data_IF_826327360844
#
_entry.id   IF_826327360844
#
_cell.length_a   1.000
_cell.length_b   1.000
_cell.length_c   1.000
_cell.angle_alpha   90.00
_cell.angle_beta   90.00
_cell.angle_gamma   90.00
#
_symmetry.space_group_name_H-M   'P 1'
#
loop_
_entity.id
_entity.type
_entity.pdbx_description
1 polymer ?
#
# COMPACT_ATOMS: atom_id res chain seq x y z
N UNK A 1 -34.07 5.75 -23.22
CA UNK A 1 -32.61 5.66 -23.50
C UNK A 1 -31.69 5.18 -22.64
N UNK A 2 -31.27 4.53 -22.44
CA UNK A 2 -30.12 3.46 -21.47
C UNK A 2 -30.05 3.99 -20.08
N UNK A 3 -30.97 3.27 -18.55
CA UNK A 3 -30.09 3.59 -18.05
C UNK A 3 -29.23 2.47 -17.35
N UNK A 4 -27.75 3.06 -16.97
CA UNK A 4 -26.74 2.85 -16.71
C UNK A 4 -26.92 2.01 -15.25
N UNK A 5 -27.47 0.61 -15.12
CA UNK A 5 -27.31 -0.39 -14.08
C UNK A 5 -25.89 -0.49 -13.24
N UNK A 6 -25.82 0.18 -12.43
CA UNK A 6 -24.78 -0.22 -11.37
C UNK A 6 -24.70 -1.53 -11.11
N UNK A 7 -24.82 -2.60 -11.50
CA UNK A 7 -23.97 -3.65 -10.85
C UNK A 7 -22.83 -3.41 -10.60
N UNK A 8 -22.11 -3.63 -9.73
CA UNK A 8 -22.58 -4.02 -8.02
C UNK A 8 -21.08 -4.67 -7.21
N UNK A 9 -21.10 -3.80 -6.51
CA UNK A 9 -19.94 -5.00 -5.38
C UNK A 9 -21.17 -5.64 -4.16
N UNK A 10 -22.16 -5.13 -4.03
CA UNK A 10 -22.68 -5.93 -3.27
C UNK A 10 -23.24 -7.55 -3.67
N UNK A 11 -22.82 -7.87 -5.08
CA UNK A 11 -23.74 -9.11 -5.63
C UNK A 11 -22.58 -10.23 -5.72
N UNK A 12 -21.54 -9.97 -5.86
CA UNK A 12 -20.42 -11.22 -5.48
C UNK A 12 -20.51 -11.65 -3.88
N UNK A 13 -20.77 -11.01 -2.64
CA UNK A 13 -21.09 -11.18 -1.47
C UNK A 13 -22.45 -12.13 -1.23
N UNK A 14 -22.89 -12.56 -2.35
CA UNK A 14 -24.15 -13.25 -2.12
C UNK A 14 -23.74 -14.92 -2.26
N UNK A 15 -22.90 -15.56 -1.99
CA UNK A 15 -22.69 -16.77 -2.45
C UNK A 15 -22.00 -17.68 -1.43
N UNK A 16 -21.15 -17.46 -0.75
CA UNK A 16 -20.09 -18.16 0.21
C UNK A 16 -20.31 -18.17 1.55
N UNK A 17 -20.81 -17.41 2.57
CA UNK A 17 -20.58 -17.38 3.91
C UNK A 17 -20.98 -18.58 4.38
N UNK A 18 -22.10 -18.74 3.75
CA UNK A 18 -22.66 -19.98 4.89
C UNK A 18 -23.54 -21.61 4.34
N UNK A 19 -22.43 -21.85 3.38
CA UNK A 19 -22.46 -23.27 2.94
C UNK A 19 -22.58 -24.37 3.74
N UNK A 20 -22.79 -24.53 5.14
CA UNK A 20 -22.50 -25.86 5.80
C UNK A 20 -23.39 -26.01 7.30
N UNK A 21 -23.89 -24.56 7.42
CA UNK A 21 -24.76 -24.49 8.86
C UNK A 21 -26.04 -25.24 9.11
N UNK A 22 -26.75 -25.50 7.89
CA UNK A 22 -27.97 -26.25 7.86
C UNK A 22 -28.60 -27.10 7.09
N UNK A 23 -27.57 -28.22 6.17
CA UNK A 23 -27.78 -29.03 5.66
C UNK A 23 -27.64 -30.49 6.44
N UNK A 24 -28.57 -30.15 7.33
CA UNK A 24 -28.99 -31.92 7.89
C UNK A 24 -30.09 -31.78 8.98
N UNK A 25 -31.35 -31.62 8.13
CA UNK A 25 -32.49 -32.32 9.21
C UNK A 25 -33.93 -31.20 9.03
N UNK A 26 -33.55 -30.13 8.94
CA UNK A 26 -35.00 -29.21 9.44
C UNK A 26 -34.83 -28.04 7.75
N UNK A 27 -35.97 -28.29 7.43
CA UNK A 27 -36.40 -27.39 6.03
C UNK A 27 -37.02 -26.26 6.32
N UNK A 28 -36.77 -26.00 7.44
CA UNK A 28 -37.83 -24.42 8.25
C UNK A 28 -36.87 -23.52 8.65
N UNK A 29 -35.44 -23.43 8.94
CA UNK A 29 -34.58 -22.72 9.59
C UNK A 29 -33.53 -22.04 8.19
N UNK A 30 -33.92 -20.49 8.31
CA UNK A 30 -33.14 -20.42 7.16
C UNK A 30 -31.63 -19.77 8.14
N UNK A 31 -30.97 -19.29 7.21
CA UNK A 31 -29.31 -19.30 8.13
C UNK A 31 -28.87 -17.79 7.94
N UNK A 32 -28.62 -17.45 9.09
CA UNK A 32 -28.13 -15.79 9.29
C UNK A 32 -27.14 -15.84 8.46
N UNK A 33 -27.24 -14.36 7.53
CA UNK A 33 -25.78 -14.31 6.93
C UNK A 33 -25.58 -13.10 6.92
N UNK A 34 -24.13 -12.80 6.36
CA UNK A 34 -23.75 -11.27 6.17
C UNK A 34 -24.11 -10.55 4.99
N UNK A 35 -24.66 -9.20 5.15
CA UNK A 35 -25.51 -8.74 4.15
C UNK A 35 -24.82 -7.53 3.77
N UNK A 36 -24.26 -7.00 4.90
CA UNK A 36 -22.44 -5.80 4.38
C UNK A 36 -21.35 -6.08 4.93
N UNK A 37 -20.46 -5.70 4.87
CA UNK A 37 -19.42 -5.45 5.65
C UNK A 37 -19.14 -4.16 4.86
N UNK A 38 -18.69 -2.60 5.99
CA UNK A 38 -18.18 -1.56 5.64
C UNK A 38 -16.97 -1.50 6.74
N UNK A 39 -15.77 -0.87 6.11
CA UNK A 39 -14.78 -0.81 6.83
C UNK A 39 -14.13 0.66 6.90
N UNK A 40 -13.21 1.13 8.07
CA UNK A 40 -12.94 2.71 7.84
C UNK A 40 -11.90 2.62 8.62
N UNK A 41 -10.78 3.62 8.58
CA UNK A 41 -9.95 3.64 9.32
C UNK A 41 -10.27 4.24 10.57
N UNK A 42 -9.68 3.57 11.95
CA UNK A 42 -10.13 4.23 13.02
C UNK A 42 -8.82 5.18 13.68
N UNK A 43 -8.77 5.42 15.13
CA UNK A 43 -7.24 6.06 15.17
C UNK A 43 -6.36 5.46 14.54
N UNK A 44 -5.12 6.27 14.44
CA UNK A 44 -3.68 5.98 13.72
C UNK A 44 -2.74 6.88 14.24
N UNK A 45 -1.92 6.00 14.79
CA UNK A 45 -0.27 6.78 15.43
C UNK A 45 0.57 5.40 14.89
N UNK A 46 1.77 5.89 15.03
CA UNK A 46 3.03 5.44 14.78
C UNK A 46 3.24 3.99 15.58
N UNK A 47 2.40 3.54 16.31
CA UNK A 47 2.28 2.29 17.01
C UNK A 47 0.96 1.55 16.80
N UNK A 48 -0.12 2.22 16.38
CA UNK A 48 -1.42 1.73 16.74
C UNK A 48 -1.89 2.10 15.14
N UNK A 49 -3.02 1.21 14.92
CA UNK A 49 -3.56 1.67 13.31
C UNK A 49 -4.89 0.70 13.75
N UNK A 50 -6.03 1.59 13.97
CA UNK A 50 -7.32 0.90 13.63
C UNK A 50 -7.93 1.09 12.25
N UNK A 51 -9.17 -0.68 12.60
CA UNK A 51 -9.75 -0.78 11.45
C UNK A 51 -11.01 -0.83 12.23
N UNK A 52 -12.29 -0.08 12.13
CA UNK A 52 -13.39 -0.23 12.27
C UNK A 52 -14.65 -0.62 11.29
N UNK A 53 -15.37 -1.65 11.67
CA UNK A 53 -15.61 -2.51 10.72
C UNK A 53 -17.39 -2.63 11.33
N UNK A 54 -18.22 -1.89 10.17
CA UNK A 54 -19.57 -2.22 10.74
C UNK A 54 -19.85 -3.54 10.08
N UNK A 55 -21.18 -4.80 10.65
CA UNK A 55 -21.11 -5.87 9.98
C UNK A 55 -23.02 -5.69 10.01
N UNK A 56 -23.21 -5.79 9.00
CA UNK A 56 -24.61 -6.28 9.00
C UNK A 56 -25.31 -7.53 8.76
N UNK A 57 -25.31 -8.22 9.97
CA UNK A 57 -26.16 -9.43 9.63
C UNK A 57 -27.64 -9.66 9.56
N UNK A 58 -28.09 -10.44 8.76
CA UNK A 58 -29.74 -11.06 8.49
C UNK A 58 -29.67 -11.94 9.12
N UNK A 59 -30.83 -12.27 10.07
CA UNK A 59 -31.12 -13.59 10.55
C UNK A 59 -32.87 -13.61 9.98
N UNK A 60 -32.75 -14.19 8.83
CA UNK A 60 -34.44 -14.79 8.65
C UNK A 60 -35.09 -15.55 9.39
N UNK A 61 -34.77 -16.49 10.53
CA UNK A 61 -35.35 -17.05 11.33
C UNK A 61 -36.08 -16.30 12.51
N UNK A 62 -37.99 -16.58 12.75
CA UNK A 62 -39.07 -15.87 13.83
C UNK A 62 -38.16 -15.86 14.99
N UNK A 63 -36.93 -16.41 14.96
CA UNK A 63 -36.29 -16.20 16.62
C UNK A 63 -34.96 -15.93 16.90
N UNK A 64 -34.56 -15.64 18.14
CA UNK A 64 -32.93 -14.97 17.92
C UNK A 64 -31.89 -16.25 17.98
N UNK A 65 -30.89 -16.15 17.39
CA UNK A 65 -29.57 -16.94 17.42
C UNK A 65 -28.68 -16.30 17.86
N UNK A 66 -28.14 -17.01 19.42
CA UNK A 66 -27.31 -16.84 20.11
C UNK A 66 -25.79 -17.23 19.50
N UNK A 67 -25.00 -16.43 19.16
CA UNK A 67 -23.25 -17.13 18.82
C UNK A 67 -22.77 -16.38 20.00
N UNK A 68 -22.48 -17.76 20.80
CA UNK A 68 -21.40 -17.95 22.11
C UNK A 68 -20.10 -17.29 22.18
N UNK A 69 -19.13 -17.55 20.87
CA UNK A 69 -18.03 -16.86 20.77
C UNK A 69 -17.98 -16.64 19.21
N UNK A 70 -17.22 -15.94 18.96
CA UNK A 70 -16.51 -15.40 17.63
C UNK A 70 -15.46 -15.14 17.85
N UNK A 71 -14.12 -15.95 17.05
CA UNK A 71 -12.68 -15.49 17.13
C UNK A 71 -12.49 -15.16 15.71
N UNK A 72 -11.67 -14.47 15.24
CA UNK A 72 -10.99 -13.93 14.05
C UNK A 72 -10.25 -13.58 13.74
N UNK A 73 -9.31 -13.69 12.60
CA UNK A 73 -8.15 -13.51 11.98
C UNK A 73 -8.22 -12.38 10.43
N UNK A 74 -7.31 -11.59 10.57
CA UNK A 74 -6.97 -10.72 9.34
C UNK A 74 -5.77 -11.39 8.54
N UNK A 75 -5.60 -11.31 7.51
CA UNK A 75 -4.34 -11.80 6.74
C UNK A 75 -4.33 -10.83 5.47
N UNK A 76 -2.99 -10.35 5.68
CA UNK A 76 -2.55 -9.58 3.88
C UNK A 76 -1.83 -10.62 3.32
N UNK A 77 -1.62 -11.55 2.65
CA UNK A 77 -0.74 -12.44 1.79
C UNK A 77 -0.41 -13.36 2.80
N UNK A 78 -1.66 -13.91 3.61
CA UNK A 78 -1.17 -14.88 4.42
C UNK A 78 -0.61 -14.37 6.07
N UNK A 79 0.06 -13.53 5.65
CA UNK A 79 0.63 -12.65 7.12
C UNK A 79 -0.85 -11.92 7.90
N UNK A 80 -0.53 -12.88 9.16
CA UNK A 80 -1.33 -12.23 9.90
C UNK A 80 -1.22 -11.02 10.61
N UNK A 81 -2.21 -10.04 10.34
CA UNK A 81 -2.36 -8.20 10.27
C UNK A 81 -2.84 -7.89 11.87
N UNK A 82 -4.12 -8.78 12.10
CA UNK A 82 -5.07 -8.58 13.24
C UNK A 82 -5.58 -9.89 13.75
N UNK A 83 -6.37 -9.92 15.13
CA UNK A 83 -7.28 -10.54 15.56
C UNK A 83 -8.06 -10.03 16.44
N UNK A 84 -9.11 -10.56 16.49
CA UNK A 84 -10.17 -10.19 17.50
C UNK A 84 -11.28 -11.35 18.22
N UNK A 85 -11.78 -10.87 19.45
CA UNK A 85 -13.00 -11.72 19.55
C UNK A 85 -13.82 -11.28 20.38
N UNK A 86 -15.18 -12.46 20.34
CA UNK A 86 -16.50 -11.58 20.69
C UNK A 86 -17.18 -12.99 20.84
N UNK A 87 -17.91 -12.45 22.14
CA UNK A 87 -18.62 -13.72 23.12
C UNK A 87 -20.21 -12.99 22.74
N UNK A 88 -21.10 -13.85 23.18
CA UNK A 88 -22.63 -13.64 23.75
C UNK A 88 -23.42 -12.97 22.69
N UNK A 89 -23.26 -12.80 21.51
CA UNK A 89 -23.59 -12.06 20.40
C UNK A 89 -25.01 -12.41 20.16
N UNK A 90 -26.16 -11.84 19.92
CA UNK A 90 -27.40 -12.11 19.93
C UNK A 90 -28.04 -11.47 18.90
N UNK A 91 -28.18 -12.71 17.49
CA UNK A 91 -28.68 -12.49 16.39
C UNK A 91 -29.97 -12.07 16.26
N UNK A 92 -30.98 -11.10 16.91
CA UNK A 92 -31.90 -10.92 17.04
C UNK A 92 -32.80 -11.30 15.47
N UNK A 93 -33.97 -11.58 15.70
CA UNK A 93 -34.85 -11.80 14.18
C UNK A 93 -34.76 -10.79 13.11
N UNK A 94 -34.17 -11.17 11.68
CA UNK A 94 -34.12 -9.82 11.04
C UNK A 94 -32.47 -9.53 10.97
N UNK A 95 -32.91 -7.88 10.61
CA UNK A 95 -31.28 -7.14 10.43
C UNK A 95 -30.58 -7.13 12.34
N UNK A 96 -29.02 -7.30 12.18
CA UNK A 96 -28.19 -7.20 13.54
C UNK A 96 -27.50 -6.65 12.74
N UNK A 97 -26.74 -5.17 13.60
CA UNK A 97 -25.78 -4.33 13.10
C UNK A 97 -25.17 -4.87 14.17
N UNK A 98 -23.59 -4.95 14.07
CA UNK A 98 -22.33 -5.29 14.66
C UNK A 98 -21.21 -4.29 14.18
N UNK A 99 -20.85 -3.87 15.36
CA UNK A 99 -19.71 -2.84 15.48
C UNK A 99 -18.20 -3.63 16.05
N UNK A 100 -17.11 -3.65 14.79
CA UNK A 100 -15.96 -4.13 15.24
C UNK A 100 -14.53 -2.69 14.98
N UNK A 101 -13.47 -2.95 16.44
CA UNK A 101 -12.72 -1.99 16.63
C UNK A 101 -11.60 -2.79 16.35
N UNK A 102 -10.63 -3.17 15.27
CA UNK A 102 -9.70 -4.20 15.19
C UNK A 102 -8.42 -3.25 14.98
N UNK A 103 -7.28 -3.59 16.32
CA UNK A 103 -5.92 -3.06 16.14
C UNK A 103 -5.17 -3.91 15.13
N UNK A 104 -4.58 -3.35 13.97
CA UNK A 104 -3.65 -3.41 13.20
C UNK A 104 -1.58 -3.77 14.21
N UNK A 105 -1.19 -4.78 13.91
CA UNK A 105 -0.35 -5.17 14.30
C UNK A 105 1.00 -4.73 13.59
N UNK A 106 1.10 -3.14 13.80
CA UNK A 106 2.17 -2.57 12.83
C UNK A 106 3.45 -3.55 13.04
N UNK A 107 3.69 -4.15 13.68
CA UNK A 107 5.21 -4.69 13.92
C UNK A 107 5.36 -5.64 12.48
N UNK A 108 4.35 -6.11 12.00
CA UNK A 108 4.24 -6.87 10.55
C UNK A 108 3.83 -6.11 9.29
N UNK A 109 4.06 -4.81 9.44
CA UNK A 109 4.00 -3.84 7.98
C UNK A 109 5.11 -4.38 7.29
N UNK A 110 6.18 -4.51 8.15
CA UNK A 110 7.50 -4.70 6.93
C UNK A 110 7.20 -5.91 6.04
N UNK A 111 7.58 -7.15 7.02
CA UNK A 111 6.90 -8.49 6.49
C UNK A 111 5.78 -8.22 5.03
N UNK A 112 4.79 -7.36 5.31
CA UNK A 112 3.49 -7.39 4.62
C UNK A 112 4.04 -6.40 3.46
N UNK A 113 4.50 -5.47 3.69
CA UNK A 113 5.11 -4.64 2.41
C UNK A 113 6.18 -5.66 1.45
N UNK A 114 6.98 -6.63 2.06
CA UNK A 114 7.83 -7.40 1.19
C UNK A 114 7.13 -8.17 0.60
N UNK A 115 6.23 -8.75 0.64
CA UNK A 115 5.14 -9.51 0.74
C UNK A 115 4.26 -9.15 -0.06
N UNK A 116 3.69 -7.86 -0.45
CA UNK A 116 3.16 -7.12 -1.13
C UNK A 116 3.76 -6.86 -2.59
N UNK A 117 4.54 -6.58 -2.65
CA UNK A 117 5.66 -6.10 -3.88
C UNK A 117 6.12 -7.40 -4.60
N UNK A 118 6.54 -8.30 -3.58
CA UNK A 118 6.91 -9.73 -4.18
C UNK A 118 5.98 -10.59 -4.88
N UNK A 119 4.16 -9.69 -4.44
CA UNK A 119 3.74 -10.32 -5.33
C UNK A 119 2.92 -9.33 -6.02
N UNK A 120 4.20 -8.72 -7.08
CA UNK A 120 3.30 -7.91 -7.85
C UNK A 120 2.62 -6.80 -7.90
N UNK A 121 2.55 -6.03 -6.67
CA UNK A 121 2.05 -5.12 -5.96
C UNK A 121 0.65 -5.32 -5.93
N UNK A 122 0.76 -6.27 -5.22
CA UNK A 122 -0.87 -7.14 -5.24
C UNK A 122 -0.92 -8.14 -3.53
N UNK A 123 -1.79 -7.24 -2.92
CA UNK A 123 -2.62 -8.40 -1.18
C UNK A 123 -3.63 -8.79 -1.53
N UNK A 124 -3.30 -10.05 -1.00
CA UNK A 124 -4.87 -10.59 -1.20
C UNK A 124 -5.46 -10.85 0.60
N UNK A 125 -6.68 -9.72 0.83
CA UNK A 125 -7.19 -9.53 1.89
C UNK A 125 -7.67 -11.42 2.42
N UNK A 126 -7.19 -11.77 3.24
CA UNK A 126 -8.40 -13.13 3.96
C UNK A 126 -8.52 -12.80 5.36
N UNK A 127 -9.73 -13.47 5.47
CA UNK A 127 -10.23 -13.00 7.10
C UNK A 127 -10.56 -14.64 7.56
N UNK A 128 -10.14 -15.32 8.54
CA UNK A 128 -10.48 -16.61 9.15
C UNK A 128 -11.31 -16.06 10.28
N UNK A 129 -12.84 -16.77 10.70
CA UNK A 129 -13.34 -16.91 11.47
C UNK A 129 -13.31 -18.12 12.12
N UNK A 130 -13.69 -18.88 13.55
CA UNK A 130 -14.22 -19.52 14.13
C UNK A 130 -15.06 -19.17 15.25
N UNK A 131 -16.28 -19.50 14.79
CA UNK A 131 -17.50 -19.69 15.05
C UNK A 131 -18.15 -20.64 16.28
N UNK A 132 -18.93 -20.04 17.25
CA UNK A 132 -18.85 -21.12 18.15
C UNK A 132 -20.62 -20.77 18.79
N UNK A 133 -21.39 -21.84 17.65
CA UNK A 133 -23.25 -21.05 18.33
C UNK A 133 -23.44 -22.07 18.74
N UNK A 134 -24.80 -22.05 19.68
CA UNK A 134 -25.85 -22.58 20.22
C UNK A 134 -26.85 -22.28 20.53
N UNK A 135 -27.85 -22.97 19.86
CA UNK A 135 -29.42 -23.31 20.03
C UNK A 135 -30.07 -24.37 20.88
N UNK A 136 -30.22 -23.73 21.91
CA UNK A 136 -31.10 -25.06 23.03
C UNK A 136 -29.75 -25.93 23.44
N UNK A 137 -30.15 -27.35 23.49
CA UNK A 137 -29.13 -28.24 23.69
C UNK A 137 -27.82 -28.59 22.31
N UNK A 138 -28.40 -28.01 21.42
CA UNK A 138 -27.22 -28.08 20.33
C UNK A 138 -26.01 -27.04 20.30
N UNK A 139 -25.03 -27.85 19.96
CA UNK A 139 -23.86 -26.80 20.08
C UNK A 139 -23.12 -27.10 18.78
N UNK A 140 -22.25 -25.79 18.15
CA UNK A 140 -21.94 -26.41 16.55
C UNK A 140 -20.71 -25.21 16.54
N UNK A 141 -19.48 -25.51 16.43
CA UNK A 141 -18.04 -25.14 15.95
C UNK A 141 -18.11 -24.90 14.85
N UNK A 142 -17.54 -23.33 13.80
CA UNK A 142 -17.20 -23.66 12.10
C UNK A 142 -16.19 -23.28 12.11
N UNK A 143 -15.25 -23.20 11.56
CA UNK A 143 -14.15 -22.61 11.07
C UNK A 143 -14.15 -22.06 9.35
N UNK A 144 -14.10 -20.56 8.99
CA UNK A 144 -14.68 -20.45 7.67
C UNK A 144 -13.24 -19.36 7.19
N UNK A 145 -12.88 -19.38 6.28
CA UNK A 145 -11.44 -18.60 5.76
C UNK A 145 -12.40 -18.29 4.15
N UNK A 146 -12.11 -17.12 3.99
CA UNK A 146 -12.53 -16.54 2.96
C UNK A 146 -11.44 -15.26 2.40
N UNK A 147 -11.44 -15.24 1.38
CA UNK A 147 -10.54 -13.87 0.59
C UNK A 147 -11.60 -12.60 0.74
N UNK A 148 -11.14 -11.87 1.27
CA UNK A 148 -12.48 -10.11 1.26
C UNK A 148 -12.38 -9.76 0.03
N UNK A 149 -10.97 -9.47 0.00
CA UNK A 149 -10.59 -8.63 -0.98
C UNK A 149 -9.23 -8.73 -1.53
N UNK A 150 -9.16 -7.64 -2.92
CA UNK A 150 -7.74 -8.02 -3.09
C UNK A 150 -7.75 -6.84 -4.11
N UNK A 151 -6.18 -6.45 -3.24
CA UNK A 151 -5.69 -4.42 -3.34
C UNK A 151 -4.48 -4.63 -4.27
N UNK A 152 -4.62 -3.91 -5.51
CA UNK A 152 -3.65 -3.86 -6.35
C UNK A 152 -3.13 -2.41 -6.14
N UNK A 153 -1.90 -2.28 -5.99
CA UNK A 153 -1.06 -0.98 -6.33
C UNK A 153 -0.15 -1.00 -7.28
N UNK A 154 0.56 0.37 -7.70
CA UNK A 154 1.39 0.91 -8.69
C UNK A 154 2.11 2.21 -8.39
N UNK A 155 3.11 1.73 -7.36
CA UNK A 155 3.50 2.43 -6.95
C UNK A 155 4.83 3.34 -7.38
N UNK A 156 5.44 2.70 -8.42
CA UNK A 156 6.73 2.93 -9.12
C UNK A 156 6.26 3.54 -10.27
N UNK A 157 5.02 3.22 -11.00
CA UNK A 157 3.99 3.87 -12.32
C UNK A 157 3.85 5.66 -11.67
N UNK A 158 4.08 5.37 -10.02
CA UNK A 158 3.39 7.64 -9.86
C UNK A 158 4.65 8.04 -9.48
N UNK A 159 6.08 7.29 -9.71
CA UNK A 159 7.63 8.18 -9.60
C UNK A 159 7.94 8.04 -11.35
N UNK A 160 7.10 7.95 -12.42
CA UNK A 160 7.47 7.98 -13.73
C UNK A 160 7.43 9.36 -14.15
N UNK A 161 8.64 9.91 -15.25
CA UNK A 161 8.71 11.10 -15.95
C UNK A 161 7.69 12.05 -16.77
N UNK A 162 6.74 12.05 -16.71
CA UNK A 162 5.24 12.59 -17.99
C UNK A 162 5.74 13.15 -19.08
N UNK A 163 6.81 14.47 -18.46
CA UNK A 163 7.90 15.13 -19.66
C UNK A 163 9.41 15.28 -19.21
N UNK A 164 10.17 15.22 -20.24
CA UNK A 164 11.22 15.83 -19.75
C UNK A 164 11.72 16.35 -18.92
N UNK A 165 12.29 16.60 -17.88
CA UNK A 165 12.98 17.45 -16.58
C UNK A 165 14.44 17.93 -16.37
N UNK A 166 14.53 19.39 -16.85
CA UNK A 166 15.36 19.66 -16.93
C UNK A 166 16.47 20.40 -15.63
N UNK A 167 17.54 20.19 -15.10
CA UNK A 167 18.50 20.03 -14.41
C UNK A 167 19.45 21.79 -14.59
N UNK A 168 18.73 22.75 -13.75
CA UNK A 168 19.18 23.52 -13.30
C UNK A 168 19.86 23.92 -12.77
N UNK A 169 21.03 24.51 -12.58
CA UNK A 169 22.24 24.63 -11.27
C UNK A 169 22.76 26.24 -11.49
N UNK A 170 23.20 26.37 -9.82
CA UNK A 170 23.58 27.76 -9.76
C UNK A 170 24.75 27.78 -10.21
N UNK A 171 25.96 27.95 -10.70
CA UNK A 171 27.45 28.35 -11.20
C UNK A 171 27.46 29.91 -10.90
N UNK A 172 28.89 29.94 -10.15
CA UNK A 172 29.19 31.49 -9.89
C UNK A 172 28.63 32.65 -10.93
N UNK A 173 29.13 32.13 -12.30
CA UNK A 173 28.67 33.28 -13.13
C UNK A 173 27.77 32.90 -14.34
N UNK A 174 26.59 31.80 -13.54
CA UNK A 174 25.71 31.44 -14.45
C UNK A 174 24.65 31.02 -13.43
N UNK A 175 23.19 32.14 -12.44
CA UNK A 175 22.37 31.23 -11.65
C UNK A 175 21.39 30.08 -12.02
N UNK A 176 21.04 30.23 -13.03
CA UNK A 176 20.42 29.43 -13.80
C UNK A 176 20.16 28.76 -14.95
N UNK A 177 21.70 28.12 -14.67
CA UNK A 177 22.49 27.18 -15.75
C UNK A 177 21.88 25.90 -16.10
N UNK A 178 21.13 25.69 -17.41
CA UNK A 178 20.02 24.68 -17.69
C UNK A 178 21.60 23.37 -18.16
N UNK A 179 21.65 22.65 -17.16
CA UNK A 179 23.11 21.53 -17.03
C UNK A 179 22.80 20.48 -17.77
N UNK A 180 21.30 19.64 -17.56
CA UNK A 180 21.00 18.30 -18.38
C UNK A 180 19.90 18.31 -18.42
N UNK A 181 19.29 17.52 -19.07
CA UNK A 181 17.75 17.12 -19.28
C UNK A 181 17.85 15.31 -18.94
N UNK A 182 17.04 15.17 -17.92
CA UNK A 182 16.29 13.75 -17.88
C UNK A 182 14.88 13.53 -18.69
N UNK A 183 15.28 13.04 -19.93
CA UNK A 183 14.24 12.93 -20.56
C UNK A 183 13.92 11.03 -20.31
N UNK A 184 13.96 10.34 -19.54
CA UNK A 184 13.93 8.94 -18.88
C UNK A 184 14.30 8.59 -17.55
N UNK A 185 12.79 8.33 -17.39
CA UNK A 185 13.01 7.77 -15.83
C UNK A 185 12.19 6.18 -15.98
N UNK A 186 13.07 5.24 -15.13
CA UNK A 186 12.43 3.85 -15.24
C UNK A 186 12.70 3.07 -14.01
N UNK A 187 12.33 3.28 -12.97
CA UNK A 187 12.44 2.60 -11.67
C UNK A 187 11.50 0.74 -11.97
N UNK A 188 12.42 0.20 -11.35
CA UNK A 188 12.09 -1.04 -11.04
C UNK A 188 12.71 -1.31 -9.37
N UNK A 189 11.37 -2.37 -9.01
CA UNK A 189 11.63 -3.19 -7.91
C UNK A 189 12.99 -4.66 -8.18
N UNK A 190 13.87 -4.43 -7.24
CA UNK A 190 15.13 -5.15 -7.32
C UNK A 190 15.22 -6.20 -6.24
N UNK A 191 15.69 -5.90 -5.35
CA UNK A 191 16.03 -7.20 -4.40
C UNK A 191 14.57 -6.38 -2.96
N UNK A 192 13.88 -7.19 -2.42
CA UNK A 192 13.06 -6.93 -2.00
C UNK A 192 12.89 -8.11 -0.88
N UNK A 193 12.93 -8.33 0.25
CA UNK A 193 12.88 -9.01 1.67
C UNK A 193 12.13 -7.96 2.71
N UNK A 194 12.41 -8.65 3.96
CA UNK A 194 11.71 -7.99 5.34
C UNK A 194 12.39 -6.77 5.69
N UNK A 195 13.95 -6.92 5.74
CA UNK A 195 14.38 -5.97 5.71
C UNK A 195 14.51 -3.96 4.61
N UNK A 196 14.97 -4.56 4.12
CA UNK A 196 15.05 -3.49 2.77
C UNK A 196 14.42 -4.51 1.58
N UNK A 197 13.74 -2.90 0.95
CA UNK A 197 13.49 -2.92 -0.39
C UNK A 197 14.45 -2.28 -1.42
N UNK A 198 14.85 -2.70 -2.72
CA UNK A 198 15.76 -2.20 -3.88
C UNK A 198 14.67 -1.48 -4.93
N UNK A 199 15.12 -0.28 -4.81
CA UNK A 199 14.55 0.67 -6.24
C UNK A 199 15.75 0.23 -6.84
N UNK A 200 15.99 -0.13 -8.23
CA UNK A 200 16.78 0.21 -9.43
C UNK A 200 16.33 1.17 -10.70
N UNK A 201 16.66 2.09 -10.65
CA UNK A 201 16.42 3.04 -11.31
C UNK A 201 17.20 3.89 -12.78
N UNK A 202 16.56 3.53 -13.94
CA UNK A 202 17.51 4.10 -15.29
C UNK A 202 16.99 5.38 -15.02
N UNK A 203 17.83 6.03 -15.73
CA UNK A 203 17.66 7.64 -15.82
C UNK A 203 18.55 7.67 -17.31
N UNK A 204 17.81 8.56 -17.94
CA UNK A 204 18.07 9.05 -19.24
C UNK A 204 18.93 10.93 -19.34
N UNK A 205 19.65 11.03 -19.21
CA UNK A 205 20.60 12.40 -19.33
C UNK A 205 20.92 12.68 -20.66
N UNK A 206 20.28 13.85 -21.02
CA UNK A 206 20.78 14.68 -22.50
C UNK A 206 21.55 15.39 -21.81
N UNK A 207 22.92 15.91 -22.65
CA UNK A 207 23.77 16.87 -22.48
C UNK A 207 23.60 17.85 -23.76
N UNK A 208 22.65 19.60 -23.28
CA UNK A 208 22.11 20.07 -24.74
C UNK A 208 23.66 20.98 -25.14
N UNK A 209 25.09 20.82 -23.91
CA UNK A 209 26.16 22.15 -24.60
C UNK A 209 26.94 21.31 -25.66
N UNK A 210 27.96 22.24 -26.04
CA UNK A 210 28.52 21.36 -26.95
C UNK A 210 29.84 21.09 -26.29
N UNK A 211 30.01 21.16 -24.84
CA UNK A 211 31.11 20.25 -23.72
C UNK A 211 31.01 19.23 -23.19
N UNK A 212 31.64 18.30 -23.02
CA UNK A 212 31.50 17.34 -21.81
C UNK A 212 31.05 17.53 -20.58
N UNK A 213 29.69 16.71 -20.08
CA UNK A 213 29.74 17.04 -18.20
C UNK A 213 29.81 15.54 -18.00
N UNK A 214 30.49 15.79 -16.80
CA UNK A 214 30.64 14.46 -16.14
C UNK A 214 29.77 14.41 -14.80
N UNK A 215 29.39 13.46 -14.13
CA UNK A 215 28.56 13.32 -13.08
C UNK A 215 29.48 12.14 -12.05
N UNK A 216 30.39 12.85 -11.17
CA UNK A 216 30.79 12.72 -10.26
C UNK A 216 30.30 11.80 -9.10
N UNK A 217 29.16 11.83 -8.54
CA UNK A 217 28.59 11.85 -7.72
C UNK A 217 26.89 12.69 -8.04
N UNK A 218 25.60 11.55 -7.38
CA UNK A 218 24.20 11.82 -7.24
C UNK A 218 24.25 11.40 -6.42
N UNK A 219 23.92 11.70 -4.78
CA UNK A 219 23.11 11.29 -3.80
C UNK A 219 22.00 11.41 -3.11
N UNK A 220 21.07 11.00 -2.99
CA UNK A 220 19.82 11.85 -2.04
C UNK A 220 19.23 11.40 -0.94
N UNK A 221 18.24 11.50 -0.56
CA UNK A 221 17.39 10.93 0.35
C UNK A 221 15.62 10.74 0.37
N UNK A 222 15.10 9.79 0.21
CA UNK A 222 14.05 9.46 -0.52
C UNK A 222 12.88 9.62 0.96
N UNK A 223 11.77 10.86 0.60
CA UNK A 223 11.09 10.99 1.84
C UNK A 223 9.77 10.92 1.09
N UNK A 224 8.82 10.10 2.11
CA UNK A 224 7.41 10.10 1.99
C UNK A 224 6.62 10.74 3.22
N UNK A 225 5.74 11.76 3.01
CA UNK A 225 4.58 12.59 3.90
C UNK A 225 5.98 12.97 5.07
N UNK A 226 7.41 13.52 4.90
CA UNK A 226 8.74 14.03 5.60
C UNK A 226 8.97 12.87 6.56
N UNK A 227 8.74 11.76 6.33
CA UNK A 227 9.44 10.31 7.17
C UNK A 227 10.36 10.25 5.76
N UNK A 228 11.99 10.24 5.86
CA UNK A 228 13.15 9.79 5.21
C UNK A 228 12.80 8.15 5.62
N UNK A 229 12.28 7.19 4.02
CA UNK A 229 12.22 6.22 4.10
C UNK A 229 13.40 5.47 3.37
N UNK A 230 14.54 6.35 2.85
CA UNK A 230 16.18 5.34 2.26
C UNK A 230 16.37 6.40 2.23
N UNK A 231 17.47 6.02 0.96
CA UNK A 231 18.54 7.15 0.50
C UNK A 231 18.66 6.20 -1.18
N UNK A 232 19.20 6.81 -1.72
CA UNK A 232 19.96 6.16 -3.08
C UNK A 232 21.10 7.14 -3.79
N UNK A 233 21.72 6.49 -4.96
CA UNK A 233 22.91 7.40 -5.23
C UNK A 233 23.19 6.70 -6.47
N UNK A 234 23.69 7.67 -7.32
CA UNK A 234 24.25 6.76 -8.62
C UNK A 234 25.29 5.93 -8.24
N UNK A 235 24.65 5.10 -9.07
CA UNK A 235 25.70 3.69 -9.35
C UNK A 235 27.41 3.43 -9.47
N UNK A 236 27.26 4.63 -10.34
CA UNK A 236 28.62 4.61 -10.77
C UNK A 236 29.29 6.27 -11.86
N UNK A 237 30.20 6.95 -11.60
CA UNK A 237 30.27 7.98 -12.47
C UNK A 237 29.69 8.20 -13.89
N UNK A 238 29.27 9.17 -14.29
CA UNK A 238 28.73 9.12 -15.53
C UNK A 238 29.81 10.19 -16.51
N UNK A 239 30.03 10.29 -17.67
CA UNK A 239 30.21 10.87 -18.59
C UNK A 239 29.64 11.25 -19.35
N UNK A 240 28.77 12.18 -20.18
CA UNK A 240 27.94 12.79 -20.98
C UNK A 240 28.54 13.26 -22.10
N UNK A 241 28.65 13.01 -23.03
CA UNK A 241 29.26 13.57 -24.47
C UNK A 241 28.42 14.71 -24.85
N UNK A 242 28.91 15.91 -25.66
CA UNK A 242 28.09 16.90 -26.50
C UNK A 242 26.76 16.23 -26.87
N UNK A 243 25.93 17.01 -26.79
CA UNK A 243 24.46 16.54 -27.52
C UNK A 243 24.29 15.24 -27.68
N UNK A 244 24.42 14.73 -26.36
CA UNK A 244 24.22 13.11 -26.60
C UNK A 244 23.54 13.05 -24.93
N UNK A 245 22.84 11.84 -25.28
CA UNK A 245 22.04 11.08 -24.19
C UNK A 245 22.80 9.83 -23.40
N UNK A 246 22.67 9.75 -22.36
CA UNK A 246 24.04 8.80 -21.53
C UNK A 246 22.24 8.00 -20.62
N UNK A 247 22.42 6.65 -20.38
CA UNK A 247 21.36 6.00 -19.68
C UNK A 247 22.28 5.86 -18.66
N UNK A 248 22.47 6.64 -17.00
CA UNK A 248 22.82 6.03 -15.55
C UNK A 248 21.88 5.66 -15.10
N UNK A 249 22.09 4.64 -13.57
CA UNK A 249 21.66 3.81 -12.65
C UNK A 249 21.50 4.38 -11.66
N UNK A 250 20.51 4.72 -10.65
CA UNK A 250 20.38 4.68 -9.73
C UNK A 250 19.87 4.10 -8.88
N UNK A 251 20.37 3.33 -7.30
CA UNK A 251 19.77 3.00 -6.63
C UNK A 251 19.32 3.66 -5.38
N UNK A 252 17.90 2.55 -5.11
CA UNK A 252 17.67 3.21 -3.78
C UNK A 252 17.60 1.98 -2.83
N UNK A 253 18.03 2.27 -1.62
CA UNK A 253 17.43 1.33 -0.91
C UNK A 253 16.71 1.85 0.26
N UNK A 254 15.55 1.21 0.71
CA UNK A 254 14.59 1.43 1.37
C UNK A 254 14.60 0.59 2.43
N UNK A 255 14.70 1.23 4.08
CA UNK A 255 14.91 0.25 4.94
C UNK A 255 13.36 0.06 5.67
N UNK A 256 13.06 -1.03 5.47
CA UNK A 256 11.61 -1.24 5.53
C UNK A 256 11.24 -1.21 7.30
N UNK A 257 11.92 -0.98 7.96
CA UNK A 257 11.59 -0.21 9.28
C UNK A 257 10.95 1.11 9.60
N UNK A 258 11.36 1.99 8.52
CA UNK A 258 11.01 2.99 8.07
C UNK A 258 10.04 3.21 7.41
N UNK A 259 9.25 1.99 6.97
CA UNK A 259 7.94 1.88 6.11
C UNK A 259 6.71 2.03 7.24
N UNK A 260 6.77 1.87 8.62
CA UNK A 260 6.07 1.88 9.10
C UNK A 260 5.56 3.31 9.68
N UNK A 261 6.43 4.08 9.96
CA UNK A 261 6.11 5.41 10.35
C UNK A 261 5.55 6.38 8.81
N UNK A 262 5.68 5.88 7.59
CA UNK A 262 5.14 6.25 6.81
C UNK A 262 3.97 5.80 6.08
N UNK A 263 3.68 4.42 6.75
CA UNK A 263 2.43 3.64 6.40
C UNK A 263 1.26 4.55 7.41
N UNK A 264 1.84 4.66 8.59
CA UNK A 264 0.92 5.23 9.59
C UNK A 264 0.33 6.81 9.06
N UNK A 265 1.62 7.73 8.50
CA UNK A 265 1.25 8.87 8.25
C UNK A 265 0.10 8.73 6.71
N UNK A 266 0.78 7.83 6.04
CA UNK A 266 -0.48 7.71 4.73
C UNK A 266 -1.96 7.79 4.89
N UNK A 267 -2.14 6.70 6.27
CA UNK A 267 -3.42 6.42 6.63
C UNK A 267 -4.35 7.58 7.12
N UNK A 268 -3.17 8.03 7.68
CA UNK A 268 -4.14 9.37 8.60
C UNK A 268 -4.50 10.29 7.50
N UNK A 269 -3.16 10.65 6.58
CA UNK A 269 -3.63 11.27 5.64
C UNK A 269 -4.95 10.92 4.63
N UNK A 270 -5.35 10.39 4.56
CA UNK A 270 -6.81 9.90 3.59
C UNK A 270 -5.99 8.62 2.74
N UNK A 271 -5.10 8.07 2.96
CA UNK A 271 -4.13 7.02 1.84
C UNK A 271 -3.71 7.75 0.86
N UNK A 272 -3.20 8.95 1.48
CA UNK A 272 -2.52 9.79 0.19
C UNK A 272 -0.88 10.47 1.09
N UNK A 273 0.02 10.27 0.31
CA UNK A 273 1.63 10.60 0.11
C UNK A 273 2.17 11.98 -0.51
N UNK A 274 2.69 12.33 -0.37
CA UNK A 274 3.37 13.17 -0.60
C UNK A 274 5.12 12.84 -0.67
N UNK A 275 5.74 12.47 -1.94
CA UNK A 275 6.98 12.36 -1.82
C UNK A 275 8.10 13.55 -2.08
N UNK A 276 9.09 13.69 -1.42
CA UNK A 276 10.43 14.40 -1.96
C UNK A 276 11.41 13.68 -2.02
N UNK A 277 12.22 14.25 -2.89
CA UNK A 277 14.14 13.82 -3.08
C UNK A 277 14.44 14.87 -3.08
N UNK A 278 15.49 14.96 -1.68
CA UNK A 278 16.71 15.72 -1.80
C UNK A 278 17.74 15.10 -2.08
N UNK A 279 18.77 15.50 -2.85
CA UNK A 279 19.56 15.60 -3.14
C UNK A 279 20.94 16.64 -3.19
N UNK A 280 21.84 16.01 -3.18
CA UNK A 280 22.82 16.80 -3.39
C UNK A 280 24.07 15.61 -4.66
N UNK A 281 24.97 16.61 -5.43
CA UNK A 281 25.32 15.87 -6.72
C UNK A 281 26.74 16.79 -7.38
N UNK A 282 27.83 16.24 -7.62
CA UNK A 282 29.09 16.75 -8.10
C UNK A 282 29.06 16.78 -9.73
N UNK A 283 29.29 17.89 -10.47
CA UNK A 283 29.46 17.81 -12.04
C UNK A 283 30.26 18.59 -12.26
N UNK A 284 31.67 18.07 -13.34
CA UNK A 284 32.49 18.79 -13.90
C UNK A 284 31.82 19.44 -15.28
N UNK A 285 31.79 20.41 -14.95
CA UNK A 285 31.52 21.01 -16.40
C UNK A 285 32.46 22.41 -16.89
N UNK A 286 33.07 22.61 -17.70
CA UNK A 286 33.97 23.07 -18.48
C UNK A 286 35.33 23.28 -18.02
N UNK A 287 35.46 22.16 -17.32
CA UNK A 287 36.89 22.11 -16.61
C UNK A 287 36.82 22.29 -14.96
N UNK A 288 35.26 22.86 -14.57
CA UNK A 288 35.43 23.00 -12.94
C UNK A 288 34.22 22.32 -12.46
N UNK A 289 34.65 22.05 -11.46
CA UNK A 289 33.71 21.05 -10.23
C UNK A 289 32.69 21.75 -9.60
N UNK A 290 31.45 21.59 -9.71
CA UNK A 290 30.19 21.91 -9.51
C UNK A 290 29.10 21.02 -8.27
N UNK A 291 29.38 21.55 -6.96
CA UNK A 291 28.21 20.74 -5.96
C UNK A 291 26.97 21.68 -6.28
N UNK A 292 26.11 20.73 -6.29
CA UNK A 292 24.42 21.41 -6.92
C UNK A 292 23.86 20.72 -5.64
N UNK A 293 22.96 21.34 -5.20
CA UNK A 293 22.06 21.42 -3.93
C UNK A 293 21.04 21.88 -4.10
N UNK A 294 20.12 21.60 -3.60
CA UNK A 294 19.31 20.41 -3.61
C UNK A 294 18.42 20.29 -5.06
N UNK A 295 18.61 19.41 -5.94
CA UNK A 295 17.25 19.11 -6.78
C UNK A 295 16.52 18.46 -6.12
N UNK A 296 15.46 19.43 -5.82
CA UNK A 296 13.84 18.71 -5.52
C UNK A 296 12.71 17.94 -6.30
N UNK A 297 13.02 17.02 -6.26
CA UNK A 297 11.57 16.28 -6.98
C UNK A 297 10.52 16.02 -6.23
N UNK A 298 9.65 16.16 -6.26
CA UNK A 298 8.01 15.75 -5.95
C UNK A 298 7.23 15.36 -6.44
N UNK A 299 6.07 14.67 -5.67
CA UNK A 299 4.96 13.94 -6.66
C UNK A 299 4.15 13.35 -5.47
N UNK A 300 3.20 12.88 -5.91
CA UNK A 300 2.31 12.34 -4.80
C UNK A 300 1.76 11.15 -5.45
N UNK A 301 0.99 10.59 -4.62
CA UNK A 301 0.09 8.80 -4.77
C UNK A 301 -0.73 8.50 -3.62
N UNK A 302 -1.84 8.19 -3.93
CA UNK A 302 -3.48 7.36 -3.49
C UNK A 302 -2.98 6.14 -3.27
N UNK A 303 -3.80 5.67 -2.41
CA UNK A 303 -4.31 4.46 -2.50
C UNK A 303 -5.51 3.58 -2.10
N UNK A 304 -5.80 2.94 -2.19
CA UNK A 304 -7.55 2.23 -1.41
C UNK A 304 -7.02 0.67 -1.07
N UNK A 305 -6.56 0.69 0.53
CA UNK A 305 -6.14 -0.14 1.16
C UNK A 305 -7.19 -1.03 1.94
N UNK A 306 -8.57 -0.33 1.79
CA UNK A 306 -9.96 -0.96 2.31
C UNK A 306 -10.61 -1.32 1.59
N UNK A 307 -10.31 -0.98 0.22
CA UNK A 307 -11.57 -1.46 -0.83
C UNK A 307 -12.75 -0.34 -1.51
#
# INVERSE_FOLDING_TARGET
MKLWKKISIGSALVIIVVLVILYFSFSILGVPYVKSIESRWGNVSSNQTEILTEVTIENPNLFDITISSLYYEIYLNNITIAEGWDKDINLEHGTTILNYMTTLNVSKIPQWWSSHINNNETTIITIRYKVFAKLGPIHKTQTIKYEYNTIHTNLLSKLKLNEPKEIIVSIPNEPELHLLTVTGFSPKWDLINEDITIINTSLVLYNPHSTTIEVVFFNYEFIMNNFPVGWGYLASPATIPPGSAVVVNCDTIIDNKNIIDWFSSHIKNGEFTQYQIKSSANFVYEGASYLVEPINLTGEFYTNLLG
#
